data_IF_532114737881
#
_entry.id   IF_532114737881
#
_cell.length_a   1.000
_cell.length_b   1.000
_cell.length_c   1.000
_cell.angle_alpha   90.00
_cell.angle_beta   90.00
_cell.angle_gamma   90.00
#
_symmetry.space_group_name_H-M   'P 1'
#
loop_
_entity.id
_entity.type
_entity.pdbx_description
1 polymer ?
#
# COMPACT_ATOMS: atom_id res chain seq x y z
N UNK A 1 -28.16 -7.06 -46.04
CA UNK A 1 -28.47 -6.04 -44.94
C UNK A 1 -28.35 -7.06 -43.60
N UNK A 2 -27.47 -6.02 -42.51
CA UNK A 2 -27.34 -6.36 -41.14
C UNK A 2 -26.73 -7.64 -40.86
N UNK A 3 -25.76 -7.23 -39.69
CA UNK A 3 -25.36 -6.26 -38.93
C UNK A 3 -23.81 -6.30 -38.56
N UNK A 4 -23.22 -5.32 -38.52
CA UNK A 4 -21.91 -5.85 -37.62
C UNK A 4 -22.28 -5.31 -36.11
N UNK A 5 -22.34 -6.25 -35.35
CA UNK A 5 -22.51 -6.04 -34.35
C UNK A 5 -20.96 -5.78 -33.57
N UNK A 6 -20.92 -4.71 -32.68
CA UNK A 6 -20.02 -4.32 -31.19
C UNK A 6 -18.75 -4.18 -31.29
N UNK A 7 -17.97 -3.26 -31.69
CA UNK A 7 -16.26 -3.53 -31.32
C UNK A 7 -16.46 -3.05 -29.59
N UNK A 8 -16.57 -3.83 -28.83
CA UNK A 8 -16.13 -3.97 -27.29
C UNK A 8 -15.04 -3.11 -27.05
N UNK A 9 -14.91 -1.96 -26.51
CA UNK A 9 -13.48 -1.49 -25.70
C UNK A 9 -13.46 -2.00 -24.97
N UNK A 10 -11.74 -2.30 -25.03
CA UNK A 10 -11.05 -3.34 -23.69
C UNK A 10 -10.92 -2.87 -22.42
N UNK A 11 -11.75 -3.92 -21.14
CA UNK A 11 -11.86 -3.99 -20.66
C UNK A 11 -10.76 -3.52 -19.46
N UNK A 12 -9.83 -3.36 -19.87
CA UNK A 12 -8.85 -2.70 -19.13
C UNK A 12 -7.81 -2.31 -19.66
N UNK A 13 -7.64 -1.31 -19.70
CA UNK A 13 -7.19 -0.21 -20.22
C UNK A 13 -6.42 1.29 -19.25
N UNK A 14 -5.44 1.68 -19.27
CA UNK A 14 -5.05 2.74 -18.44
C UNK A 14 -5.61 4.19 -19.32
N UNK A 15 -6.51 4.53 -18.45
CA UNK A 15 -7.14 5.80 -18.72
C UNK A 15 -6.24 6.72 -17.83
N UNK A 16 -5.89 7.60 -19.18
CA UNK A 16 -5.15 9.10 -18.53
C UNK A 16 -6.31 9.92 -18.37
N UNK A 17 -6.67 9.81 -16.40
CA UNK A 17 -7.57 11.13 -16.27
C UNK A 17 -7.28 12.22 -16.68
N UNK A 18 -7.61 12.91 -17.69
CA UNK A 18 -7.70 13.95 -18.01
C UNK A 18 -8.12 14.52 -17.44
N UNK A 19 -7.62 15.71 -15.90
CA UNK A 19 -8.21 17.01 -15.13
C UNK A 19 -9.36 17.28 -16.46
N UNK A 20 -11.14 16.89 -16.00
CA UNK A 20 -11.70 17.80 -16.78
C UNK A 20 -11.54 19.09 -16.32
N UNK A 21 -11.07 19.99 -17.08
CA UNK A 21 -11.19 21.33 -17.19
C UNK A 21 -10.47 22.29 -16.91
N UNK A 22 -9.40 22.92 -18.15
CA UNK A 22 -8.72 24.01 -17.54
C UNK A 22 -9.06 25.08 -16.26
N UNK A 23 -8.70 25.00 -15.28
CA UNK A 23 -9.01 26.02 -14.18
C UNK A 23 -9.29 25.45 -12.74
N UNK A 24 -9.41 23.62 -12.63
CA UNK A 24 -9.32 22.95 -11.76
C UNK A 24 -8.11 22.61 -10.88
N UNK A 25 -7.73 22.93 -9.80
CA UNK A 25 -6.54 22.43 -8.67
C UNK A 25 -6.23 21.31 -8.94
N UNK A 26 -5.22 20.50 -9.28
CA UNK A 26 -5.08 19.55 -8.89
C UNK A 26 -3.75 19.23 -7.63
N UNK A 27 -3.07 18.11 -6.61
CA UNK A 27 -2.28 18.06 -6.26
C UNK A 27 -1.27 18.37 -6.75
N UNK A 28 0.20 19.21 -6.26
CA UNK A 28 1.15 18.96 -7.15
C UNK A 28 1.84 17.87 -6.92
N UNK A 29 3.07 17.41 -7.91
CA UNK A 29 3.84 16.53 -7.91
C UNK A 29 4.84 16.17 -7.14
N UNK A 30 4.84 14.95 -6.36
CA UNK A 30 4.97 14.75 -4.77
C UNK A 30 5.31 13.20 -4.72
N UNK A 31 6.23 12.93 -3.84
CA UNK A 31 7.23 11.72 -3.22
C UNK A 31 6.73 11.35 -1.85
N UNK A 32 6.82 10.00 -1.29
CA UNK A 32 6.22 9.71 -0.45
C UNK A 32 5.00 10.58 0.59
N UNK A 33 4.13 10.39 -0.25
CA UNK A 33 2.91 10.72 0.21
C UNK A 33 1.86 8.78 0.14
N UNK A 34 0.81 9.24 0.99
CA UNK A 34 0.37 8.23 1.39
C UNK A 34 -1.48 8.46 0.72
N UNK A 35 -1.82 7.07 -0.24
CA UNK A 35 -3.13 7.40 0.02
C UNK A 35 -3.98 6.11 0.22
N UNK A 36 -5.04 6.37 0.31
CA UNK A 36 -6.75 5.27 1.07
C UNK A 36 -7.43 6.01 -0.18
N UNK A 37 -8.33 4.54 -0.04
CA UNK A 37 -9.82 4.83 -1.09
C UNK A 37 -10.93 4.17 0.25
N UNK A 38 -12.11 4.70 -0.06
CA UNK A 38 -12.99 4.44 0.36
C UNK A 38 -14.18 4.01 -1.25
N UNK A 39 -15.07 3.95 -1.27
CA UNK A 39 -15.67 3.52 -2.18
C UNK A 39 -16.10 5.07 -3.14
N UNK A 40 -16.10 5.86 -2.80
CA UNK A 40 -16.59 7.21 -3.77
C UNK A 40 -15.28 8.16 -3.66
N UNK A 41 -14.02 7.98 -2.68
CA UNK A 41 -12.90 9.17 -2.87
C UNK A 41 -11.92 8.51 -2.83
N UNK A 42 -10.85 8.81 -3.52
CA UNK A 42 -9.42 9.03 -2.71
C UNK A 42 -8.58 9.89 -2.10
N UNK A 43 -7.98 9.20 -1.49
CA UNK A 43 -7.85 10.56 -0.44
C UNK A 43 -5.99 10.40 -0.55
N UNK A 44 -5.31 11.57 -0.50
CA UNK A 44 -3.77 11.71 -1.04
C UNK A 44 -3.66 12.43 0.32
N UNK A 45 -2.46 12.40 1.20
CA UNK A 45 -1.87 13.05 2.25
C UNK A 45 -0.35 12.97 2.32
N UNK A 46 -0.12 13.98 2.41
CA UNK A 46 1.51 14.22 3.03
C UNK A 46 2.59 14.31 1.72
N UNK A 47 3.45 13.40 1.69
CA UNK A 47 4.39 13.74 0.55
C UNK A 47 5.30 14.93 0.64
N UNK A 48 6.72 14.99 -0.12
CA UNK A 48 7.38 16.44 -0.34
C UNK A 48 7.79 16.86 -2.06
N UNK A 49 8.30 17.67 -2.04
CA UNK A 49 8.87 17.97 -3.78
C UNK A 49 9.91 19.26 -3.48
N UNK A 50 11.02 19.05 -3.59
CA UNK A 50 11.87 20.46 -3.32
C UNK A 50 12.07 21.10 -4.41
N UNK A 51 11.25 20.63 -5.49
CA UNK A 51 11.58 21.53 -7.11
C UNK A 51 10.09 22.32 -7.14
N UNK A 52 8.86 22.27 -5.91
CA UNK A 52 7.77 23.01 -6.16
C UNK A 52 7.95 24.27 -5.32
N UNK A 53 8.35 25.13 -6.48
CA UNK A 53 8.08 26.76 -6.43
C UNK A 53 6.94 27.52 -6.21
N UNK A 54 6.04 26.85 -6.49
CA UNK A 54 4.23 27.76 -6.30
C UNK A 54 4.68 27.35 -4.61
N UNK A 55 4.78 26.70 -3.64
CA UNK A 55 4.99 26.60 -2.48
C UNK A 55 5.61 27.90 -1.86
N UNK A 56 5.86 28.94 -2.00
CA UNK A 56 6.81 29.49 -1.84
C UNK A 56 8.38 29.68 -1.14
N UNK A 57 8.61 28.58 -1.42
CA UNK A 57 9.97 27.88 -0.93
C UNK A 57 10.87 27.92 0.53
N UNK A 58 11.60 28.36 0.99
CA UNK A 58 11.77 27.81 2.33
C UNK A 58 11.44 28.61 3.08
N UNK A 59 10.55 30.03 2.13
CA UNK A 59 10.10 31.04 3.20
C UNK A 59 8.41 30.46 3.90
N UNK A 60 8.08 28.87 3.46
CA UNK A 60 6.82 28.31 3.71
C UNK A 60 7.51 27.39 4.70
N UNK A 61 7.01 27.62 5.98
CA UNK A 61 7.33 26.83 7.08
C UNK A 61 7.40 25.31 6.96
N UNK A 62 5.82 24.87 5.78
CA UNK A 62 5.85 23.53 5.44
C UNK A 62 6.66 23.12 4.38
N UNK A 63 7.29 24.13 3.63
CA UNK A 63 8.40 23.59 2.58
C UNK A 63 9.50 22.36 2.98
N UNK A 64 9.93 21.49 1.86
CA UNK A 64 9.21 21.00 0.82
C UNK A 64 8.00 20.23 1.23
N UNK A 65 7.54 19.72 2.40
CA UNK A 65 6.64 18.84 2.74
C UNK A 65 5.13 19.48 2.08
N UNK A 66 4.26 18.49 1.84
CA UNK A 66 2.83 18.63 1.62
C UNK A 66 1.58 18.57 2.74
N UNK A 67 1.46 19.66 3.57
CA UNK A 67 1.07 19.59 4.68
C UNK A 67 -0.82 19.63 4.49
N UNK A 68 -1.34 19.13 3.37
CA UNK A 68 -2.40 19.19 2.98
C UNK A 68 -3.04 18.02 1.96
N UNK A 69 -4.54 17.75 2.77
CA UNK A 69 -5.37 16.20 2.59
C UNK A 69 -6.22 16.92 1.53
N UNK A 70 -5.72 15.82 0.29
CA UNK A 70 -6.44 16.40 -1.29
C UNK A 70 -7.45 15.07 -1.49
N UNK A 71 -8.56 15.00 -1.73
CA UNK A 71 -10.08 14.48 -2.25
C UNK A 71 -9.80 13.84 -3.41
N UNK A 72 -9.71 13.04 -4.45
CA UNK A 72 -10.56 12.89 -5.75
C UNK A 72 -11.80 11.98 -5.51
N UNK A 73 -12.70 12.73 -6.17
CA UNK A 73 -14.18 11.86 -6.12
C UNK A 73 -14.17 11.27 -7.15
N UNK A 74 -14.48 9.57 -7.70
CA UNK A 74 -14.58 8.74 -8.64
C UNK A 74 -15.55 9.37 -9.58
N UNK A 75 -16.50 8.95 -8.77
CA UNK A 75 -17.78 9.57 -9.96
C UNK A 75 -18.14 10.96 -10.90
N UNK A 76 -17.29 11.87 -10.59
CA UNK A 76 -17.11 13.20 -11.00
C UNK A 76 -15.94 12.87 -11.76
N UNK A 77 -14.65 12.87 -11.01
CA UNK A 77 -13.34 12.74 -11.80
C UNK A 77 -12.84 13.59 -11.49
N UNK A 78 -13.19 14.44 -10.16
CA UNK A 78 -12.18 15.60 -9.69
C UNK A 78 -11.66 15.48 -8.33
N UNK A 79 -10.61 16.82 -8.45
CA UNK A 79 -10.05 16.70 -7.30
C UNK A 79 -10.55 17.73 -6.04
N UNK A 80 -10.30 17.71 -5.38
CA UNK A 80 -10.45 18.62 -4.06
C UNK A 80 -9.74 18.63 -3.01
N UNK A 81 -8.95 20.08 -2.71
CA UNK A 81 -7.87 20.37 -1.37
C UNK A 81 -9.30 20.09 -0.30
N UNK A 82 -9.03 19.32 0.53
CA UNK A 82 -9.60 19.53 1.82
C UNK A 82 -9.29 20.33 2.90
N UNK A 83 -10.05 21.29 3.09
CA UNK A 83 -10.20 22.88 3.94
C UNK A 83 -10.30 22.01 5.48
N UNK A 84 -9.33 21.58 6.24
CA UNK A 84 -9.26 21.16 7.09
C UNK A 84 -8.68 21.64 8.24
N UNK A 85 -9.21 21.80 9.82
CA UNK A 85 -9.30 22.16 11.27
C UNK A 85 -7.53 21.44 12.10
N UNK A 86 -7.33 21.78 13.27
CA UNK A 86 -7.07 21.20 14.25
C UNK A 86 -5.48 20.71 13.72
N UNK A 87 -5.33 19.26 14.47
CA UNK A 87 -3.53 18.91 14.81
C UNK A 87 -2.94 18.21 13.85
N UNK A 88 -3.08 18.86 12.57
CA UNK A 88 -2.38 17.97 11.27
C UNK A 88 -0.82 17.31 11.79
N UNK A 89 -0.54 16.45 11.46
CA UNK A 89 1.40 16.12 11.73
C UNK A 89 1.98 17.08 10.65
N UNK A 90 3.26 16.94 11.59
CA UNK A 90 4.67 17.80 10.87
C UNK A 90 5.27 16.65 9.87
N UNK A 91 5.23 15.35 10.07
CA UNK A 91 6.14 14.58 9.35
C UNK A 91 5.93 13.68 8.27
N UNK A 92 5.51 14.53 7.48
CA UNK A 92 4.71 14.37 6.22
C UNK A 92 5.15 13.18 5.16
N UNK A 93 6.87 12.97 5.22
CA UNK A 93 7.07 12.08 4.03
C UNK A 93 7.26 10.19 4.91
N UNK A 94 6.92 9.85 3.90
CA UNK A 94 7.36 8.06 4.10
C UNK A 94 6.54 7.34 5.39
N UNK A 95 5.34 8.33 5.79
CA UNK A 95 4.57 8.14 7.04
C UNK A 95 3.51 6.86 6.92
N UNK A 96 2.82 5.97 7.66
CA UNK A 96 1.81 5.16 7.14
C UNK A 96 0.46 5.93 7.55
N UNK A 97 -0.45 5.28 6.34
CA UNK A 97 -1.69 6.15 6.51
C UNK A 97 -2.59 4.63 6.39
N UNK A 98 -4.73 4.71 6.83
CA UNK A 98 -5.25 3.86 6.63
C UNK A 98 -6.24 4.43 6.80
N UNK A 99 -7.32 3.75 5.99
CA UNK A 99 -8.60 4.43 6.30
C UNK A 99 -9.67 3.57 7.29
N UNK A 100 -9.91 4.11 8.61
CA UNK A 100 -11.14 3.31 9.09
C UNK A 100 -12.69 3.76 9.49
N UNK A 101 -13.40 3.64 8.99
CA UNK A 101 -14.74 4.35 8.69
C UNK A 101 -14.38 5.67 7.70
N UNK A 102 -14.65 6.05 8.72
CA UNK A 102 -15.03 8.28 8.40
C UNK A 102 -12.93 8.63 8.63
N UNK A 103 -12.19 7.52 9.49
CA UNK A 103 -10.87 8.03 10.10
C UNK A 103 -9.95 7.82 8.99
N UNK A 104 -9.11 8.91 8.85
CA UNK A 104 -7.89 8.82 8.22
C UNK A 104 -6.60 8.79 9.63
N UNK A 105 -6.10 7.71 9.72
CA UNK A 105 -5.28 7.26 10.62
C UNK A 105 -3.93 7.65 10.27
N UNK A 106 -2.87 8.22 10.95
CA UNK A 106 -1.60 8.99 10.57
C UNK A 106 -0.90 8.18 11.43
N UNK A 107 0.47 7.66 11.22
CA UNK A 107 1.09 7.29 12.09
C UNK A 107 3.04 7.80 11.42
N UNK A 108 3.88 7.94 12.19
CA UNK A 108 5.08 7.77 11.54
C UNK A 108 5.62 9.11 11.17
N UNK A 109 6.61 8.25 10.12
CA UNK A 109 6.99 9.48 9.03
C UNK A 109 8.17 10.82 9.43
N UNK A 110 8.65 11.15 8.08
CA UNK A 110 10.07 12.24 8.70
C UNK A 110 9.51 13.40 8.27
N UNK A 111 9.39 14.45 8.98
CA UNK A 111 9.68 15.65 8.43
C UNK A 111 11.45 15.93 8.05
N UNK A 112 11.65 17.71 8.11
CA UNK A 112 12.68 18.36 8.18
C UNK A 112 13.81 18.63 9.41
N UNK A 113 14.75 18.24 9.19
CA UNK A 113 15.75 17.53 8.50
C UNK A 113 15.63 16.14 8.64
N UNK A 114 15.06 15.18 6.84
CA UNK A 114 14.86 13.92 6.82
C UNK A 114 15.70 12.90 7.57
N UNK A 115 14.91 12.17 7.96
CA UNK A 115 15.50 11.29 8.90
C UNK A 115 16.16 11.21 10.07
N UNK A 116 15.42 12.60 10.66
CA UNK A 116 16.15 13.34 12.32
C UNK A 116 14.83 13.61 12.87
N UNK A 117 14.10 14.10 12.31
CA UNK A 117 13.01 15.19 12.44
C UNK A 117 11.73 13.83 12.15
N UNK A 118 11.72 12.70 13.41
CA UNK A 118 10.80 11.30 12.91
C UNK A 118 9.75 11.72 14.01
N UNK A 119 8.99 11.03 13.75
CA UNK A 119 7.20 11.01 14.20
C UNK A 119 7.03 9.66 15.12
N UNK A 120 6.19 10.04 16.31
CA UNK A 120 5.88 8.10 16.63
C UNK A 120 4.10 8.48 17.54
N UNK A 121 3.58 9.90 16.96
CA UNK A 121 2.44 10.03 17.60
C UNK A 121 1.41 9.60 16.29
N UNK A 122 0.15 9.29 16.93
CA UNK A 122 -1.08 8.87 15.98
C UNK A 122 -1.64 9.99 15.79
N UNK A 123 -2.06 10.53 14.36
CA UNK A 123 -2.89 11.41 14.39
C UNK A 123 -4.38 10.94 13.39
N UNK A 124 -5.49 11.79 13.61
CA UNK A 124 -6.96 10.78 13.40
C UNK A 124 -7.31 12.18 12.39
N UNK A 125 -7.62 12.01 11.24
CA UNK A 125 -8.56 13.11 10.12
C UNK A 125 -9.85 12.20 10.14
N UNK A 126 -11.09 12.87 11.14
CA UNK A 126 -12.31 12.41 10.28
C UNK A 126 -12.75 13.20 9.31
N UNK A 127 -12.57 12.52 8.37
CA UNK A 127 -12.94 13.50 6.85
C UNK A 127 -14.85 13.95 6.59
N UNK A 128 -15.60 13.52 7.68
CA UNK A 128 -16.72 14.33 7.72
C UNK A 128 -16.77 15.59 7.92
N UNK A 129 -15.88 15.96 9.54
CA UNK A 129 -16.33 17.34 10.11
C UNK A 129 -14.69 17.41 9.80
N UNK A 130 -13.98 17.07 8.74
CA UNK A 130 -12.42 17.98 8.53
C UNK A 130 -11.67 18.26 9.62
N UNK A 131 -11.76 16.89 10.77
CA UNK A 131 -10.71 17.97 11.60
C UNK A 131 -9.98 17.03 11.96
N UNK A 132 -8.61 17.25 12.41
CA UNK A 132 -7.74 16.47 12.88
C UNK A 132 -7.46 16.20 14.16
N UNK A 133 -6.97 15.43 14.96
CA UNK A 133 -6.77 15.52 15.99
C UNK A 133 -5.28 14.18 16.94
N UNK A 134 -4.12 14.58 17.75
CA UNK A 134 -3.68 14.03 17.62
C UNK A 134 -4.11 13.08 18.93
N UNK A 135 -4.29 11.68 18.74
CA UNK A 135 -4.72 10.75 19.58
C UNK A 135 -3.60 10.59 21.09
N UNK A 136 -4.34 11.13 22.36
CA UNK A 136 -3.26 11.02 23.56
C UNK A 136 -3.55 9.18 23.65
N UNK A 137 -2.11 8.53 23.40
CA UNK A 137 -2.03 7.48 23.29
C UNK A 137 -0.93 7.08 24.80
N UNK A 138 -1.37 5.70 25.40
CA UNK A 138 0.03 5.69 26.45
C UNK A 138 0.68 4.20 26.32
N UNK A 139 0.93 3.45 27.56
CA UNK A 139 1.89 2.24 27.05
C UNK A 139 2.86 2.61 26.40
N UNK A 140 3.52 1.08 25.35
CA UNK A 140 4.92 1.07 24.97
C UNK A 140 5.32 1.29 23.42
N UNK A 141 4.59 2.82 23.18
CA UNK A 141 4.92 3.42 22.12
C UNK A 141 5.91 3.16 21.16
N UNK A 142 5.71 2.71 19.44
CA UNK A 142 7.03 2.69 18.53
C UNK A 142 7.79 3.85 18.80
N UNK A 143 9.30 3.25 18.48
CA UNK A 143 9.93 4.21 18.36
C UNK A 143 10.09 5.57 17.40
N UNK A 144 10.16 7.02 17.41
CA UNK A 144 10.31 7.85 16.02
C UNK A 144 10.99 7.09 15.10
N UNK A 145 10.13 6.60 14.08
CA UNK A 145 10.54 6.04 12.95
C UNK A 145 9.71 6.77 11.81
N UNK A 146 10.33 6.15 10.51
CA UNK A 146 9.49 6.39 9.16
C UNK A 146 9.86 4.92 8.06
N UNK A 147 8.89 5.06 7.15
CA UNK A 147 8.63 3.69 6.40
C UNK A 147 8.08 2.70 6.90
N UNK A 148 7.40 2.82 8.25
CA UNK A 148 6.75 1.25 8.28
C UNK A 148 5.69 1.13 7.84
N UNK A 149 5.01 -0.24 7.88
CA UNK A 149 3.70 -0.32 7.31
C UNK A 149 2.27 -0.65 8.53
N UNK A 150 1.28 -0.25 8.56
CA UNK A 150 0.50 -0.13 9.20
C UNK A 150 -1.43 -1.03 8.82
N UNK A 151 -1.79 -1.67 9.29
CA UNK A 151 -2.89 -2.30 9.13
C UNK A 151 -4.09 -2.26 10.45
N UNK A 152 -5.68 -2.06 10.01
CA UNK A 152 -6.45 -2.14 11.44
C UNK A 152 -6.81 -3.83 11.17
N UNK A 153 -7.09 -4.09 12.46
CA UNK A 153 -7.74 -5.68 12.53
C UNK A 153 -8.10 -5.69 13.78
N UNK A 154 -9.60 -5.92 13.95
CA UNK A 154 -10.64 -6.03 14.83
C UNK A 154 -10.54 -5.15 15.68
N UNK A 155 -10.37 -3.69 15.56
CA UNK A 155 -10.53 -2.72 16.35
C UNK A 155 -9.07 -2.25 17.21
N UNK A 156 -7.90 -3.53 16.65
CA UNK A 156 -6.43 -2.65 16.50
C UNK A 156 -5.46 -2.08 15.74
N UNK A 157 -4.82 -1.22 15.91
CA UNK A 157 -4.17 -0.35 14.82
C UNK A 157 -2.68 -1.72 15.00
N UNK A 158 -1.75 -1.93 14.12
CA UNK A 158 -1.12 -2.78 13.59
C UNK A 158 0.30 -2.22 13.28
N UNK A 159 1.28 -1.68 13.64
CA UNK A 159 2.41 -1.17 13.19
C UNK A 159 3.63 -1.97 12.95
N UNK A 160 4.34 -2.57 12.23
CA UNK A 160 5.43 -3.02 11.72
C UNK A 160 6.70 -2.75 11.01
N UNK A 161 7.77 -2.58 11.52
CA UNK A 161 9.08 -1.93 11.17
C UNK A 161 9.29 -0.79 10.83
N UNK A 162 10.08 -0.46 9.91
CA UNK A 162 10.64 1.20 9.50
C UNK A 162 12.30 1.32 9.66
N UNK A 163 12.35 2.30 10.27
CA UNK A 163 13.98 2.58 10.44
C UNK A 163 13.99 4.34 11.46
N UNK A 164 14.98 4.74 12.01
CA UNK A 164 15.49 5.80 12.36
C UNK A 164 16.21 6.61 11.41
N UNK A 165 16.64 6.14 10.33
CA UNK A 165 17.40 6.63 9.17
C UNK A 165 19.06 5.68 9.67
N UNK A 166 19.04 5.45 10.91
CA UNK A 166 20.20 4.79 11.08
C UNK A 166 20.02 2.94 11.38
N UNK A 167 19.13 2.58 12.41
CA UNK A 167 19.00 1.31 12.79
C UNK A 167 17.42 0.89 11.64
N UNK A 168 17.08 -0.06 11.24
CA UNK A 168 16.28 -0.66 10.85
C UNK A 168 15.61 -1.59 11.91
N UNK A 169 13.84 -1.57 11.82
CA UNK A 169 13.26 -2.41 12.57
C UNK A 169 12.29 -3.58 12.63
N UNK A 170 12.30 -4.44 13.34
CA UNK A 170 11.20 -6.00 13.07
C UNK A 170 10.60 -5.61 14.18
N UNK A 171 10.38 -4.65 14.98
CA UNK A 171 9.71 -4.49 15.92
C UNK A 171 8.27 -4.64 15.65
N UNK A 172 7.02 -5.43 15.94
CA UNK A 172 5.74 -5.54 16.06
C UNK A 172 5.10 -4.62 17.32
N UNK A 173 4.01 -3.23 16.95
CA UNK A 173 3.38 -2.65 17.97
C UNK A 173 1.81 -2.73 17.58
N UNK A 174 1.32 -3.25 18.87
CA UNK A 174 -0.22 -3.33 18.76
C UNK A 174 -0.80 -2.34 19.45
N UNK A 175 -1.68 -0.86 19.03
CA UNK A 175 -2.63 -0.39 19.64
C UNK A 175 -3.95 -0.87 19.78
N UNK A 176 -4.27 -1.00 21.01
CA UNK A 176 -6.04 -1.22 21.16
C UNK A 176 -6.43 0.57 20.92
N UNK A 177 -7.74 0.54 19.82
CA UNK A 177 -7.52 1.85 19.83
C UNK A 177 -9.36 2.28 20.54
N UNK A 178 -9.55 1.31 21.47
CA UNK A 178 -10.62 1.27 22.34
C UNK A 178 -9.84 2.25 23.64
N UNK A 179 -8.88 1.47 24.49
CA UNK A 179 -8.23 2.07 25.26
C UNK A 179 -6.87 3.27 24.92
N UNK A 180 -6.63 3.30 23.75
CA UNK A 180 -5.62 3.93 23.69
C UNK A 180 -4.00 3.36 24.06
N UNK A 181 -3.75 2.43 24.27
CA UNK A 181 -2.84 1.66 24.71
C UNK A 181 -2.11 1.10 23.86
N UNK A 182 -0.50 1.45 23.67
CA UNK A 182 0.55 0.73 23.04
C UNK A 182 0.79 -0.55 23.65
N UNK A 183 1.37 -1.64 23.06
CA UNK A 183 2.12 -3.30 23.78
C UNK A 183 3.11 -3.04 22.41
N UNK A 184 4.21 -3.60 22.71
CA UNK A 184 4.78 -3.92 21.83
C UNK A 184 4.68 -5.57 22.20
N UNK A 185 4.29 -6.26 20.69
CA UNK A 185 4.16 -7.63 20.49
C UNK A 185 5.66 -8.05 20.63
N UNK A 186 5.83 -9.05 21.03
CA UNK A 186 7.29 -10.20 21.15
C UNK A 186 7.06 -11.29 20.42
N UNK A 187 7.39 -11.45 19.18
CA UNK A 187 7.23 -12.89 18.92
C UNK A 187 7.75 -13.61 19.43
N UNK A 188 7.80 -15.27 19.53
CA UNK A 188 7.73 -16.07 20.04
C UNK A 188 9.01 -17.45 19.21
N UNK A 189 9.12 -16.97 17.98
CA UNK A 189 9.99 -17.71 17.03
C UNK A 189 11.46 -17.54 17.51
N UNK A 190 12.40 -18.66 17.06
CA UNK A 190 13.84 -18.44 16.70
C UNK A 190 14.13 -17.77 15.69
N UNK A 191 15.13 -17.03 16.04
CA UNK A 191 15.83 -15.56 15.52
C UNK A 191 15.63 -15.77 13.57
N UNK A 192 15.93 -17.33 13.10
CA UNK A 192 15.64 -17.30 11.52
C UNK A 192 14.58 -17.19 11.00
N UNK A 193 13.74 -17.35 12.12
CA UNK A 193 12.05 -17.40 11.75
C UNK A 193 11.65 -16.07 11.45
N UNK A 194 12.46 -15.10 12.08
CA UNK A 194 11.62 -13.83 12.19
C UNK A 194 12.53 -13.16 10.39
N UNK A 195 11.40 -12.33 9.91
CA UNK A 195 11.82 -11.07 8.93
C UNK A 195 13.20 -10.83 9.33
N UNK A 196 14.03 -10.15 8.27
CA UNK A 196 14.60 -8.79 8.57
C UNK A 196 14.22 -7.94 8.79
N UNK A 197 14.99 -7.32 9.39
CA UNK A 197 14.70 -5.36 9.71
C UNK A 197 14.53 -4.57 8.09
N UNK A 198 13.67 -3.70 8.25
CA UNK A 198 13.10 -3.45 7.30
C UNK A 198 12.22 -1.94 7.24
N UNK A 199 12.38 -1.42 5.77
CA UNK A 199 11.22 0.03 5.68
C UNK A 199 10.56 0.05 4.61
N UNK A 200 9.67 0.55 4.08
CA UNK A 200 8.86 0.90 2.75
C UNK A 200 8.73 -0.68 2.52
N UNK A 201 8.69 -1.33 2.89
CA UNK A 201 8.06 -2.91 2.90
C UNK A 201 6.21 -2.46 3.05
N UNK A 202 5.11 -3.30 2.00
CA UNK A 202 3.61 -3.29 2.97
C UNK A 202 2.74 -4.42 3.44
N UNK A 203 1.68 -4.02 3.73
CA UNK A 203 1.27 -5.10 4.74
C UNK A 203 -0.15 -5.12 4.65
N UNK A 204 -0.06 -6.67 4.24
CA UNK A 204 -1.75 -7.42 4.05
C UNK A 204 -2.67 -7.84 5.07
N UNK A 205 -3.60 -8.31 4.76
CA UNK A 205 -4.43 -9.20 6.06
C UNK A 205 -5.57 -10.30 5.82
N UNK A 206 -5.66 -11.01 6.07
CA UNK A 206 -7.05 -11.64 6.07
C UNK A 206 -7.77 -12.30 6.57
N UNK A 207 -7.70 -10.92 8.10
CA UNK A 207 -8.18 -11.04 9.24
C UNK A 207 -7.29 -12.28 10.14
N UNK A 208 -6.76 -13.24 10.02
CA UNK A 208 -6.23 -14.46 10.76
C UNK A 208 -4.96 -14.07 11.03
N UNK A 209 -4.25 -13.08 9.46
CA UNK A 209 -2.60 -13.37 9.51
C UNK A 209 -2.33 -11.83 8.77
N UNK A 210 -1.33 -11.67 9.63
CA UNK A 210 -0.36 -10.56 8.96
C UNK A 210 0.65 -10.75 7.47
N UNK A 211 0.86 -10.10 6.49
CA UNK A 211 1.48 -10.35 5.42
C UNK A 211 2.50 -9.62 5.32
N UNK A 212 4.05 -9.13 5.50
CA UNK A 212 4.49 -8.61 5.23
C UNK A 212 5.26 -8.23 3.86
N UNK A 213 5.25 -7.57 2.82
CA UNK A 213 5.49 -7.84 1.68
C UNK A 213 6.84 -6.61 1.27
N UNK A 214 7.91 -7.52 0.78
CA UNK A 214 8.90 -6.67 0.22
C UNK A 214 9.76 -5.47 1.26
N UNK A 215 10.10 -4.54 1.34
CA UNK A 215 10.77 -3.39 1.31
C UNK A 215 12.25 -3.43 1.67
N UNK A 216 13.13 -3.39 2.10
CA UNK A 216 14.45 -2.86 2.40
C UNK A 216 15.44 -2.18 3.31
N UNK A 217 16.53 -2.76 3.30
CA UNK A 217 17.22 -1.21 3.63
C UNK A 217 17.73 -0.54 3.15
N UNK A 218 18.74 0.08 3.58
CA UNK A 218 19.17 1.38 2.26
C UNK A 218 19.84 0.73 1.43
N UNK A 219 20.64 -0.53 1.64
CA UNK A 219 21.82 -1.32 0.76
C UNK A 219 20.93 -2.07 0.27
N UNK A 220 19.71 -3.06 0.80
CA UNK A 220 18.95 -3.98 0.16
C UNK A 220 17.62 -4.02 -0.26
N UNK A 221 17.29 -4.03 -1.43
CA UNK A 221 15.83 -4.23 -1.36
C UNK A 221 15.41 -6.08 -1.16
N UNK A 222 14.65 -5.94 -0.39
CA UNK A 222 14.00 -7.45 0.20
C UNK A 222 12.94 -7.98 -1.74
N UNK A 223 13.44 -8.66 -2.18
CA UNK A 223 12.53 -9.37 -3.40
C UNK A 223 11.39 -9.81 -2.63
N UNK A 224 10.37 -10.02 -3.69
CA UNK A 224 9.23 -11.34 -3.51
C UNK A 224 9.32 -12.33 -3.73
N UNK A 225 11.06 -13.03 -3.47
CA UNK A 225 11.23 -14.52 -4.22
C UNK A 225 11.46 -15.30 -3.10
N UNK A 226 10.46 -15.60 -1.83
CA UNK A 226 10.76 -16.44 -1.03
C UNK A 226 9.42 -16.96 -1.57
N UNK A 227 8.84 -15.94 -2.73
CA UNK A 227 7.23 -16.73 -3.70
C UNK A 227 7.66 -17.62 -4.75
N UNK A 228 9.00 -17.84 -4.85
CA UNK A 228 9.48 -18.67 -6.14
C UNK A 228 9.23 -17.81 -7.39
N UNK A 229 8.52 -16.99 -7.53
CA UNK A 229 7.55 -16.48 -9.00
C UNK A 229 7.07 -14.82 -8.38
N UNK A 230 7.53 -14.11 -9.77
CA UNK A 230 7.35 -12.74 -9.13
C UNK A 230 6.24 -12.33 -10.81
N UNK A 231 4.67 -12.37 -9.81
CA UNK A 231 4.01 -11.87 -10.69
C UNK A 231 3.68 -10.33 -11.44
N UNK A 232 4.58 -9.57 -12.56
CA UNK A 232 4.31 -8.59 -12.74
C UNK A 232 2.74 -7.95 -13.61
N UNK A 233 2.00 -6.75 -12.74
CA UNK A 233 0.93 -7.01 -13.60
C UNK A 233 0.91 -5.56 -14.37
N UNK A 234 1.53 -5.39 -15.46
CA UNK A 234 1.37 -4.55 -16.35
C UNK A 234 2.63 -3.87 -16.59
N UNK A 235 2.92 -2.77 -17.02
CA UNK A 235 4.14 -1.76 -17.08
C UNK A 235 4.14 -1.21 -18.33
N UNK A 236 4.81 0.00 -18.83
CA UNK A 236 5.32 0.52 -19.87
C UNK A 236 6.16 -0.05 -20.87
N UNK A 237 5.49 -0.34 -22.46
CA UNK A 237 6.00 -1.06 -23.16
C UNK A 237 6.69 -0.09 -24.50
N UNK A 238 5.70 0.90 -24.51
CA UNK A 238 6.57 2.42 -25.36
C UNK A 238 6.70 3.87 -25.10
N UNK A 239 7.77 3.80 -24.40
CA UNK A 239 7.75 5.71 -23.57
C UNK A 239 7.25 6.69 -24.25
N UNK A 240 7.78 6.76 -25.13
CA UNK A 240 7.43 7.55 -26.57
C UNK A 240 5.79 7.71 -27.20
N UNK A 241 5.54 6.85 -26.99
CA UNK A 241 3.45 6.90 -27.30
C UNK A 241 2.72 6.45 -25.96
N UNK A 242 3.55 6.39 -24.67
CA UNK A 242 2.66 5.96 -23.48
C UNK A 242 2.00 4.78 -23.34
N UNK A 243 2.50 3.95 -24.33
CA UNK A 243 1.69 2.79 -24.81
C UNK A 243 2.23 1.75 -23.29
N UNK A 244 1.22 1.08 -22.39
CA UNK A 244 1.18 0.27 -21.46
C UNK A 244 0.18 -1.12 -21.88
N UNK A 245 1.13 -1.75 -20.84
CA UNK A 245 0.45 -3.28 -20.88
C UNK A 245 -0.29 -3.53 -19.53
N UNK A 246 -1.95 -4.14 -19.36
CA UNK A 246 -2.56 -4.99 -18.47
C UNK A 246 -1.94 -6.22 -18.66
N UNK A 247 -1.49 -7.03 -19.18
CA UNK A 247 -0.57 -8.26 -18.88
C UNK A 247 0.10 -8.61 -17.54
N UNK A 248 -0.51 -10.13 -17.30
CA UNK A 248 0.58 -10.47 -16.10
C UNK A 248 1.56 -11.08 -16.78
N UNK A 249 2.26 -10.82 -16.38
CA UNK A 249 4.02 -11.42 -16.93
C UNK A 249 4.00 -12.35 -15.43
N UNK A 250 5.03 -13.53 -15.63
CA UNK A 250 5.04 -14.53 -14.73
C UNK A 250 6.21 -14.40 -14.97
N UNK A 251 7.84 -14.01 -13.75
CA UNK A 251 8.98 -14.77 -14.08
C UNK A 251 9.28 -15.59 -12.93
N UNK A 252 9.83 -17.18 -13.35
CA UNK A 252 10.86 -17.85 -12.00
C UNK A 252 11.71 -16.90 -11.63
N UNK A 253 11.87 -16.32 -10.31
CA UNK A 253 13.41 -16.36 -9.85
C UNK A 253 14.43 -17.39 -9.41
N UNK A 254 13.57 -18.14 -9.18
CA UNK A 254 14.34 -19.22 -8.84
C UNK A 254 14.50 -20.67 -9.89
N UNK A 255 14.39 -21.88 -9.94
CA UNK A 255 13.69 -22.71 -10.88
C UNK A 255 13.09 -23.45 -10.06
N UNK A 256 11.66 -23.42 -10.63
CA UNK A 256 10.61 -24.16 -10.01
C UNK A 256 11.10 -25.27 -10.05
N UNK A 257 10.28 -26.03 -9.09
CA UNK A 257 10.20 -27.67 -8.52
C UNK A 257 9.46 -28.15 -9.80
N UNK A 258 9.75 -29.42 -10.18
CA UNK A 258 9.05 -30.81 -11.26
C UNK A 258 7.14 -30.26 -10.88
N UNK A 259 6.92 -29.95 -9.80
CA UNK A 259 5.65 -30.24 -9.63
C UNK A 259 4.98 -29.00 -10.12
N UNK A 260 5.64 -27.82 -9.59
CA UNK A 260 5.11 -26.22 -10.53
C UNK A 260 4.89 -26.42 -11.65
N UNK A 261 6.24 -26.85 -12.66
CA UNK A 261 6.43 -26.76 -14.13
C UNK A 261 5.08 -28.23 -14.85
N UNK A 262 5.22 -28.78 -14.14
CA UNK A 262 4.24 -29.98 -14.48
C UNK A 262 2.61 -29.58 -14.20
N UNK A 263 2.30 -28.73 -13.20
CA UNK A 263 1.14 -28.19 -12.69
C UNK A 263 0.69 -27.12 -13.71
N UNK A 264 1.67 -26.23 -14.00
CA UNK A 264 1.18 -25.14 -15.26
C UNK A 264 1.19 -25.56 -16.52
N UNK A 265 1.67 -26.84 -17.35
CA UNK A 265 1.41 -27.55 -18.24
C UNK A 265 -0.14 -28.47 -18.04
N UNK A 266 0.22 -29.06 -17.28
CA UNK A 266 -1.19 -29.81 -17.09
C UNK A 266 -3.11 -28.89 -17.10
N UNK A 267 -2.43 -27.47 -16.31
CA UNK A 267 -3.84 -26.78 -16.42
C UNK A 267 -3.74 -25.59 -17.87
N UNK A 268 -2.10 -26.09 -18.58
CA UNK A 268 -2.53 -25.16 -20.37
C UNK A 268 -2.67 -26.09 -21.07
N UNK A 269 -2.77 -27.32 -21.12
CA UNK A 269 -3.51 -28.28 -22.14
C UNK A 269 -4.74 -28.75 -21.15
N UNK A 270 -4.98 -28.70 -20.61
CA UNK A 270 -6.37 -29.24 -19.56
C UNK A 270 -7.16 -28.03 -19.00
N UNK A 271 -7.25 -27.22 -19.52
CA UNK A 271 -8.01 -25.72 -18.74
C UNK A 271 -9.23 -26.20 -18.01
N UNK A 272 -9.97 -26.95 -18.76
CA UNK A 272 -11.31 -27.28 -18.08
C UNK A 272 -11.15 -28.34 -16.57
N UNK A 273 -10.28 -28.43 -16.27
CA UNK A 273 -10.04 -29.53 -14.96
C UNK A 273 -10.18 -27.94 -13.45
N UNK A 274 -9.88 -26.83 -13.83
CA UNK A 274 -10.61 -25.65 -12.67
C UNK A 274 -12.27 -25.26 -12.97
N UNK A 275 -13.23 -26.41 -14.17
CA UNK A 275 -14.21 -26.17 -13.65
C UNK A 275 -14.97 -26.79 -13.34
N UNK A 276 -14.55 -28.15 -12.93
CA UNK A 276 -14.88 -29.54 -12.44
C UNK A 276 -15.52 -29.74 -11.07
N UNK A 277 -16.22 -30.55 -10.71
CA UNK A 277 -16.26 -30.67 -9.59
C UNK A 277 -15.14 -31.75 -8.61
N UNK A 278 -14.82 -31.16 -7.31
CA UNK A 278 -13.74 -31.93 -6.51
C UNK A 278 -14.16 -33.25 -6.47
N UNK A 279 -15.46 -33.99 -6.07
CA UNK A 279 -15.08 -35.51 -6.90
C UNK A 279 -14.46 -35.92 -8.25
N UNK A 280 -14.26 -35.45 -9.09
CA UNK A 280 -14.04 -35.87 -10.22
C UNK A 280 -12.55 -35.59 -10.47
N UNK A 281 -12.49 -34.66 -9.99
CA UNK A 281 -10.38 -34.17 -9.80
C UNK A 281 -10.33 -35.05 -8.36
N UNK A 282 -10.72 -35.87 -7.98
CA UNK A 282 -10.22 -36.84 -7.09
C UNK A 282 -9.86 -37.98 -7.93
N UNK A 283 -10.68 -38.07 -8.32
CA UNK A 283 -10.89 -39.28 -9.75
C UNK A 283 -9.94 -39.57 -10.39
N UNK A 284 -9.75 -38.58 -11.19
CA UNK A 284 -8.28 -38.46 -11.90
C UNK A 284 -6.97 -38.03 -11.19
N UNK A 285 -6.98 -38.59 -9.81
CA UNK A 285 -5.94 -38.69 -9.38
C UNK A 285 -5.51 -37.61 -8.65
N UNK A 286 -5.91 -36.45 -8.85
CA UNK A 286 -5.57 -34.95 -8.03
C UNK A 286 -5.45 -34.90 -6.46
N UNK A 287 -4.34 -34.98 -5.97
CA UNK A 287 -4.33 -34.42 -4.48
C UNK A 287 -5.22 -33.85 -4.11
N UNK A 288 -6.05 -33.49 -2.72
CA UNK A 288 -6.27 -32.71 -2.07
C UNK A 288 -5.96 -31.41 -2.23
N UNK A 289 -4.32 -31.09 -2.12
CA UNK A 289 -4.10 -29.89 -2.32
C UNK A 289 -3.45 -29.29 -3.66
N UNK A 290 -3.58 -30.38 -4.64
CA UNK A 290 -3.86 -29.50 -6.08
C UNK A 290 -4.73 -29.35 -6.28
N UNK A 291 -6.11 -29.93 -5.65
CA UNK A 291 -7.78 -29.40 -6.26
C UNK A 291 -7.79 -27.93 -5.30
N UNK A 292 -7.06 -27.92 -4.16
CA UNK A 292 -7.63 -26.39 -3.65
C UNK A 292 -6.56 -25.41 -4.34
N UNK A 293 -5.91 -25.59 -5.01
CA UNK A 293 -5.68 -24.50 -5.95
C UNK A 293 -6.39 -24.30 -6.96
N UNK A 294 -7.27 -24.94 -7.27
CA UNK A 294 -8.48 -24.57 -8.66
C UNK A 294 -9.70 -24.11 -8.06
N UNK A 295 -9.89 -23.81 -6.87
CA UNK A 295 -11.02 -23.48 -5.97
C UNK A 295 -10.83 -22.31 -5.39
#
# INVERSE_FOLDING_TARGET
>A
MAAEAGGGEPLVRFVKLSGRAAGRRSPPARSGHRCVADNTNLYVFGGYNPDYDESGGPENEDYPLFRELWRYHFATGTWHQMGTDGYMPRELASMSLVLHGYNLLVFGGTGIPFGESNGNDVHVCNVKYKRWEKLNCDGKKPNRIYGQAMAIINGFLYVFGGTTGYIYSTDLHRLDLSTREWVQLKPNNPPCDLPEERYRHEIAHDNRRIYVLGGGTSWTAYSLDKAGCMYIHGGVVNIQQNKRTGSLFKIWLVVPSLLELCWENLLKYFPHLAHLPTNQLLQFGLSQGLIERLK
#
